data_IF_921643655113
#
_entry.id   IF_921643655113
#
_cell.length_a   1.000
_cell.length_b   1.000
_cell.length_c   1.000
_cell.angle_alpha   90.00
_cell.angle_beta   90.00
_cell.angle_gamma   90.00
#
_symmetry.space_group_name_H-M   'P 1'
#
loop_
_entity.id
_entity.type
_entity.pdbx_description
1 polymer ?
#
# COMPACT_ATOMS: atom_id res chain seq x y z
N UNK A 1 28.68 -18.05 7.23
CA UNK A 1 29.16 -17.78 6.22
C UNK A 1 27.98 -18.30 5.10
N UNK A 2 27.74 -19.43 5.05
CA UNK A 2 27.10 -20.22 3.99
C UNK A 2 25.67 -19.68 4.30
N UNK A 3 24.64 -19.82 5.18
CA UNK A 3 23.62 -19.16 5.42
C UNK A 3 23.62 -18.17 4.36
N UNK A 4 24.37 -16.88 4.19
CA UNK A 4 24.09 -15.65 3.55
C UNK A 4 23.88 -15.73 2.43
N UNK A 5 24.73 -17.07 1.44
CA UNK A 5 24.79 -17.34 0.37
C UNK A 5 23.62 -18.35 0.06
N UNK A 6 22.96 -19.26 0.93
CA UNK A 6 21.98 -19.81 0.73
C UNK A 6 20.74 -19.16 1.17
N UNK A 7 20.33 -18.13 1.79
CA UNK A 7 19.47 -17.15 1.79
C UNK A 7 18.58 -16.54 0.57
N UNK A 8 19.85 -15.67 -0.25
CA UNK A 8 19.49 -15.10 -1.31
C UNK A 8 18.84 -16.17 -2.88
N UNK A 9 19.75 -17.09 -2.69
CA UNK A 9 19.70 -18.13 -3.42
C UNK A 9 18.04 -18.87 -2.86
N UNK A 10 18.03 -19.43 -2.14
CA UNK A 10 16.57 -19.83 -1.78
C UNK A 10 15.47 -18.48 -2.01
N UNK A 11 15.59 -17.06 -1.95
CA UNK A 11 14.67 -16.10 -1.81
C UNK A 11 14.52 -16.16 -3.67
N UNK A 12 15.70 -16.08 -4.69
CA UNK A 12 15.34 -16.45 -5.70
C UNK A 12 15.10 -17.93 -6.63
N UNK A 13 15.08 -18.89 -5.78
CA UNK A 13 14.75 -19.99 -6.12
C UNK A 13 13.03 -20.11 -5.84
N UNK A 14 12.49 -19.11 -4.86
CA UNK A 14 11.12 -19.43 -4.64
C UNK A 14 10.44 -17.90 -5.71
N UNK A 15 11.36 -17.22 -5.73
CA UNK A 15 10.41 -16.12 -6.82
C UNK A 15 10.21 -17.10 -7.88
N UNK A 16 11.68 -17.68 -8.66
CA UNK A 16 11.59 -18.51 -10.17
C UNK A 16 10.21 -19.87 -9.71
N UNK A 17 9.98 -19.87 -8.74
CA UNK A 17 9.01 -21.03 -7.97
C UNK A 17 7.57 -20.33 -8.31
N UNK A 18 7.20 -19.05 -7.73
CA UNK A 18 6.63 -18.65 -8.08
C UNK A 18 6.40 -17.83 -9.47
N UNK A 19 6.72 -17.55 -10.20
CA UNK A 19 6.60 -16.90 -11.49
C UNK A 19 5.99 -18.56 -12.44
N UNK A 20 5.93 -19.47 -11.66
CA UNK A 20 5.33 -20.76 -12.68
C UNK A 20 3.81 -20.79 -12.46
N UNK A 21 3.51 -19.49 -11.29
CA UNK A 21 1.92 -19.61 -11.24
C UNK A 21 1.10 -19.02 -12.56
N UNK A 22 1.49 -18.44 -13.39
CA UNK A 22 1.43 -17.86 -14.69
C UNK A 22 1.10 -19.38 -15.59
N UNK A 23 1.87 -20.14 -15.27
CA UNK A 23 1.48 -21.22 -16.38
C UNK A 23 0.78 -22.74 -15.87
N UNK A 24 1.30 -22.79 -14.39
CA UNK A 24 1.18 -23.90 -13.74
C UNK A 24 -0.14 -23.68 -12.99
N UNK A 25 -1.38 -24.46 -13.11
CA UNK A 25 -3.03 -23.98 -11.93
C UNK A 25 -2.75 -24.56 -10.45
N UNK A 26 -1.90 -25.67 -10.54
CA UNK A 26 -1.37 -26.09 -8.94
C UNK A 26 0.12 -26.22 -9.02
N UNK A 27 0.42 -25.69 -7.60
CA UNK A 27 1.93 -25.81 -6.96
C UNK A 27 2.78 -26.79 -7.37
N UNK A 28 3.74 -26.93 -7.84
CA UNK A 28 4.62 -27.69 -8.50
C UNK A 28 4.76 -29.11 -6.91
N UNK A 29 4.83 -30.56 -7.08
CA UNK A 29 4.70 -31.79 -6.70
C UNK A 29 5.99 -32.19 -6.07
N UNK A 30 7.43 -31.47 -6.65
CA UNK A 30 8.44 -31.85 -6.13
C UNK A 30 9.05 -30.32 -5.48
N UNK A 31 8.41 -29.28 -5.35
CA UNK A 31 9.48 -28.21 -4.53
C UNK A 31 10.48 -28.34 -3.63
N UNK A 32 9.86 -28.82 -2.40
CA UNK A 32 10.90 -29.55 -1.80
C UNK A 32 12.11 -29.68 -2.14
N UNK A 33 11.85 -31.07 -3.10
CA UNK A 33 13.40 -31.40 -4.03
C UNK A 33 13.87 -31.04 -4.59
N UNK A 34 13.49 -30.39 -5.31
CA UNK A 34 14.37 -29.28 -6.35
C UNK A 34 15.11 -28.06 -5.51
N UNK A 35 14.61 -28.01 -4.67
CA UNK A 35 15.51 -26.70 -3.84
C UNK A 35 16.52 -27.15 -3.58
N UNK A 36 16.37 -28.89 -2.52
CA UNK A 36 17.22 -29.61 -2.02
C UNK A 36 18.55 -30.12 -3.22
N UNK A 37 17.77 -30.16 -4.58
CA UNK A 37 19.16 -30.17 -5.50
C UNK A 37 19.61 -29.08 -6.06
N UNK A 38 18.81 -28.04 -5.83
CA UNK A 38 19.45 -26.32 -5.90
C UNK A 38 20.53 -26.24 -5.19
N UNK A 39 20.03 -26.08 -3.88
CA UNK A 39 21.04 -26.06 -2.74
C UNK A 39 22.27 -26.86 -2.70
N UNK A 40 22.57 -28.06 -3.67
CA UNK A 40 23.67 -28.98 -2.83
C UNK A 40 24.33 -28.67 -4.53
N UNK A 41 24.55 -27.71 -5.36
CA UNK A 41 24.99 -27.41 -6.25
C UNK A 41 26.04 -25.97 -5.96
N UNK A 42 27.25 -26.15 -6.45
CA UNK A 42 27.99 -24.87 -6.48
C UNK A 42 27.09 -23.27 -6.77
N UNK A 43 27.20 -22.12 -6.17
CA UNK A 43 26.39 -21.64 -6.82
C UNK A 43 27.54 -20.45 -7.55
N UNK A 44 26.65 -19.83 -8.68
CA UNK A 44 27.73 -19.67 -9.49
C UNK A 44 28.50 -18.71 -8.63
N UNK A 45 29.97 -18.44 -9.12
CA UNK A 45 31.22 -17.55 -8.36
C UNK A 45 30.64 -16.43 -8.33
N UNK A 46 30.53 -15.26 -9.79
CA UNK A 46 30.09 -13.85 -9.23
C UNK A 46 28.99 -13.74 -8.36
N UNK A 47 27.82 -14.48 -8.62
CA UNK A 47 26.82 -14.04 -7.58
C UNK A 47 26.87 -14.39 -5.97
N UNK A 48 27.72 -15.61 -5.64
CA UNK A 48 28.38 -16.14 -4.20
C UNK A 48 29.34 -15.23 -3.65
N UNK A 49 30.12 -14.08 -4.37
CA UNK A 49 31.08 -13.63 -4.40
C UNK A 49 30.89 -11.91 -4.03
N UNK A 50 29.16 -11.44 -4.67
CA UNK A 50 28.33 -10.39 -4.54
C UNK A 50 27.63 -10.93 -3.15
N UNK A 51 26.71 -11.85 -2.99
CA UNK A 51 26.11 -12.32 -1.31
C UNK A 51 26.79 -12.27 -0.41
N UNK A 52 28.04 -12.87 -0.48
CA UNK A 52 29.37 -12.49 0.45
C UNK A 52 29.86 -11.37 0.44
N UNK A 53 29.95 -10.14 -0.11
CA UNK A 53 29.95 -8.85 -0.15
C UNK A 53 28.88 -8.21 0.62
N UNK A 54 27.88 -8.29 0.49
CA UNK A 54 27.04 -7.78 1.37
C UNK A 54 26.71 -8.25 2.04
N UNK A 55 27.02 -9.39 2.47
CA UNK A 55 26.92 -9.54 3.93
C UNK A 55 27.76 -9.14 5.07
N UNK A 56 29.08 -9.16 4.15
CA UNK A 56 30.04 -8.45 4.84
C UNK A 56 30.25 -6.73 5.41
N UNK A 57 29.57 -5.98 3.99
CA UNK A 57 29.16 -4.87 4.22
C UNK A 57 27.85 -4.25 4.71
N UNK A 58 27.46 -5.66 5.20
CA UNK A 58 25.97 -5.20 6.46
C UNK A 58 26.38 -4.30 7.51
N UNK A 59 26.17 -3.27 8.13
CA UNK A 59 26.10 -2.65 9.21
C UNK A 59 24.68 -3.16 9.97
N UNK A 60 25.51 -3.65 11.41
CA UNK A 60 24.40 -3.98 12.71
C UNK A 60 23.49 -2.82 13.35
N UNK A 61 22.14 -3.26 13.06
CA UNK A 61 21.34 -2.05 13.85
C UNK A 61 21.52 -2.88 15.49
N UNK A 62 20.92 -1.33 16.21
CA UNK A 62 20.52 -1.94 17.53
C UNK A 62 19.28 -2.67 17.93
N UNK A 63 18.33 -3.16 16.78
CA UNK A 63 17.58 -4.44 17.46
C UNK A 63 17.84 -5.95 16.23
N UNK A 64 18.68 -5.79 15.85
CA UNK A 64 19.58 -6.76 15.30
C UNK A 64 19.86 -7.70 16.70
N UNK A 65 19.37 -9.02 16.59
CA UNK A 65 19.16 -10.10 17.54
C UNK A 65 20.59 -10.75 17.62
N UNK A 66 21.41 -11.01 16.30
CA UNK A 66 22.88 -11.30 15.94
C UNK A 66 23.66 -10.10 15.35
N UNK A 67 24.73 -10.67 15.80
CA UNK A 67 25.81 -9.95 15.37
C UNK A 67 26.12 -10.09 13.81
N UNK A 68 26.49 -9.09 12.96
CA UNK A 68 26.94 -8.94 11.71
C UNK A 68 27.65 -10.05 11.33
N UNK A 69 28.20 -10.41 10.22
CA UNK A 69 28.56 -11.64 9.69
C UNK A 69 30.25 -11.41 9.89
N UNK A 70 30.85 -10.05 9.61
CA UNK A 70 32.30 -9.31 10.11
C UNK A 70 32.13 -8.95 11.32
N UNK A 71 31.13 -8.88 12.05
CA UNK A 71 31.52 -9.33 13.73
C UNK A 71 31.88 -9.86 14.01
N UNK A 72 30.94 -11.04 13.63
CA UNK A 72 31.19 -12.55 14.69
C UNK A 72 32.17 -12.93 13.70
N UNK A 73 33.24 -12.89 12.46
CA UNK A 73 34.52 -13.18 11.95
C UNK A 73 35.46 -12.54 13.05
N UNK A 74 35.12 -11.37 13.19
CA UNK A 74 36.27 -10.65 14.22
C UNK A 74 35.86 -11.27 15.54
N UNK A 75 35.66 -11.11 16.18
CA UNK A 75 34.94 -12.23 17.69
C UNK A 75 35.47 -13.51 17.37
N UNK A 76 35.86 -14.88 16.26
CA UNK A 76 36.07 -16.05 16.31
C UNK A 76 37.93 -15.19 15.90
N UNK A 77 38.17 -13.79 15.71
CA UNK A 77 39.80 -13.39 14.72
C UNK A 77 40.04 -14.08 13.58
N UNK A 78 38.70 -14.27 12.88
CA UNK A 78 39.27 -14.87 11.39
C UNK A 78 38.97 -13.58 10.61
N UNK A 79 40.20 -13.90 9.88
CA UNK A 79 40.35 -12.22 8.34
C UNK A 79 38.75 -12.38 7.90
N UNK A 80 38.55 -11.42 7.25
CA UNK A 80 37.01 -11.73 6.03
C UNK A 80 37.42 -12.23 4.76
N UNK A 81 37.04 -13.08 4.26
CA UNK A 81 37.00 -14.05 3.78
C UNK A 81 37.52 -13.52 1.92
N UNK A 82 38.18 -13.66 1.25
CA UNK A 82 38.47 -12.54 -0.14
C UNK A 82 37.90 -13.55 -1.34
N UNK A 83 36.92 -14.71 -0.88
CA UNK A 83 36.29 -15.53 -1.89
C UNK A 83 35.39 -16.69 -0.71
N UNK A 84 34.11 -17.25 -1.31
CA UNK A 84 33.20 -17.98 -0.98
C UNK A 84 33.95 -19.30 -0.61
N UNK A 85 34.31 -19.79 0.84
CA UNK A 85 34.72 -21.07 1.55
C UNK A 85 33.98 -22.53 -0.08
N UNK A 86 34.87 -23.31 -0.70
CA UNK A 86 34.71 -24.41 -0.66
C UNK A 86 33.22 -25.28 -0.39
N UNK A 87 32.79 -25.63 -0.79
CA UNK A 87 31.80 -26.84 -0.40
C UNK A 87 32.12 -27.97 0.19
N UNK A 88 31.40 -28.05 1.58
CA UNK A 88 31.95 -29.03 2.96
C UNK A 88 32.14 -30.61 2.06
N UNK A 89 33.58 -31.54 1.76
CA UNK A 89 33.53 -32.37 0.94
C UNK A 89 32.52 -33.64 2.14
N UNK A 90 31.12 -34.75 1.52
CA UNK A 90 30.98 -35.14 2.19
C UNK A 90 29.19 -35.38 2.51
N UNK A 91 29.06 -36.27 3.49
CA UNK A 91 27.25 -35.77 3.47
C UNK A 91 27.25 -34.96 4.25
N UNK A 92 25.76 -33.91 4.30
CA UNK A 92 25.40 -32.96 4.89
C UNK A 92 24.99 -33.23 6.54
N UNK A 93 24.64 -32.68 7.54
CA UNK A 93 25.10 -32.91 8.41
C UNK A 93 23.05 -34.08 8.51
N UNK A 94 22.08 -33.19 7.57
CA UNK A 94 20.64 -33.81 7.50
C UNK A 94 20.90 -35.22 6.87
N UNK A 95 21.47 -35.53 5.57
CA UNK A 95 22.14 -36.80 5.73
C UNK A 95 22.98 -38.00 6.39
N UNK A 96 23.64 -37.27 7.17
CA UNK A 96 24.23 -37.75 8.41
C UNK A 96 23.50 -38.04 9.73
N UNK A 97 22.37 -36.75 10.47
CA UNK A 97 21.74 -37.66 11.56
C UNK A 97 20.54 -38.06 10.87
N UNK A 98 20.10 -37.59 10.32
CA UNK A 98 18.63 -38.24 9.69
C UNK A 98 18.15 -39.16 8.88
N UNK A 99 19.62 -39.84 8.26
CA UNK A 99 19.66 -40.82 7.43
C UNK A 99 18.39 -41.03 6.76
N UNK A 100 17.07 -41.96 6.91
CA UNK A 100 16.12 -42.60 5.88
C UNK A 100 15.45 -41.49 6.12
N UNK A 101 15.40 -40.85 7.37
CA UNK A 101 14.08 -40.05 7.95
C UNK A 101 14.19 -39.08 6.55
N UNK A 102 15.32 -38.49 6.44
CA UNK A 102 15.56 -36.77 5.21
C UNK A 102 14.44 -37.35 4.28
N UNK A 103 14.18 -38.00 3.19
CA UNK A 103 13.56 -38.02 1.88
C UNK A 103 11.57 -38.18 2.39
N UNK A 104 11.54 -38.71 4.37
CA UNK A 104 10.09 -38.97 4.87
C UNK A 104 9.70 -37.46 5.43
N UNK A 105 10.88 -36.81 5.23
CA UNK A 105 10.90 -35.59 6.22
C UNK A 105 10.18 -34.27 5.11
N UNK A 106 11.15 -34.55 3.75
CA UNK A 106 10.97 -33.78 2.67
C UNK A 106 9.79 -33.61 2.16
N UNK A 107 9.08 -35.17 1.95
CA UNK A 107 7.81 -35.57 1.37
C UNK A 107 6.99 -34.18 2.64
N UNK A 108 6.50 -34.67 3.92
CA UNK A 108 5.69 -34.30 4.69
C UNK A 108 5.99 -32.33 4.60
N UNK A 109 7.01 -31.67 4.33
CA UNK A 109 7.50 -30.65 4.17
C UNK A 109 6.68 -30.18 2.96
N UNK A 110 6.82 -31.19 2.01
CA UNK A 110 5.69 -30.92 0.15
C UNK A 110 4.78 -30.66 0.66
N UNK A 111 4.27 -31.78 1.42
CA UNK A 111 2.98 -31.43 1.60
C UNK A 111 2.39 -30.62 2.79
N UNK A 112 2.90 -30.57 3.78
CA UNK A 112 2.54 -29.12 4.06
C UNK A 112 2.30 -27.66 3.48
N UNK A 113 3.17 -27.43 3.17
CA UNK A 113 3.96 -26.60 1.81
C UNK A 113 2.99 -26.36 0.85
N UNK A 114 2.62 -27.33 -0.15
CA UNK A 114 1.74 -27.03 -0.93
C UNK A 114 0.66 -26.68 -0.62
N UNK A 115 -0.04 -27.36 0.63
CA UNK A 115 -1.70 -27.19 0.96
C UNK A 115 -1.76 -25.96 1.65
N UNK A 116 -0.69 -25.12 2.29
CA UNK A 116 -0.83 -23.59 2.41
C UNK A 116 -1.02 -22.67 1.72
N UNK A 117 -0.17 -23.19 0.32
CA UNK A 117 -0.16 -22.04 -0.59
C UNK A 117 -1.01 -22.38 -1.85
N UNK A 118 -1.78 -23.65 -1.58
CA UNK A 118 -3.01 -24.60 -2.92
C UNK A 118 -4.05 -23.11 -3.59
N UNK A 119 -4.36 -22.51 -2.10
CA UNK A 119 -5.94 -22.04 -2.38
C UNK A 119 -5.37 -20.55 -3.15
N UNK A 120 -4.09 -19.78 -2.47
CA UNK A 120 -3.59 -18.50 -2.79
C UNK A 120 -2.97 -19.07 -4.36
N UNK A 121 -2.34 -19.89 -4.78
CA UNK A 121 -2.00 -20.50 -5.66
C UNK A 121 -2.98 -20.53 -6.88
N UNK A 122 -4.30 -20.79 -6.63
CA UNK A 122 -5.34 -21.32 -7.73
C UNK A 122 -5.92 -20.12 -8.14
N UNK A 123 -6.20 -18.92 -7.27
CA UNK A 123 -6.40 -17.98 -7.08
C UNK A 123 -5.57 -16.65 -7.70
N UNK A 124 -4.18 -16.92 -7.93
CA UNK A 124 -3.40 -15.93 -8.54
C UNK A 124 -3.19 -16.54 -10.13
N UNK A 125 -3.36 -17.74 -10.52
CA UNK A 125 -3.59 -18.67 -11.83
C UNK A 125 -4.80 -18.13 -12.30
N UNK A 126 -5.75 -18.09 -11.58
CA UNK A 126 -7.09 -17.75 -12.41
C UNK A 126 -7.18 -16.47 -12.25
N UNK A 127 -6.56 -15.44 -11.83
CA UNK A 127 -6.76 -14.36 -11.80
C UNK A 127 -5.28 -13.66 -12.89
N UNK A 128 -4.67 -14.59 -13.10
CA UNK A 128 -3.56 -14.44 -14.55
C UNK A 128 -4.43 -14.76 -16.10
N UNK A 129 -4.92 -15.70 -15.32
CA UNK A 129 -6.09 -16.00 -17.02
C UNK A 129 -7.17 -15.69 -17.10
N UNK A 130 -7.62 -14.67 -16.48
CA UNK A 130 -8.77 -13.55 -16.98
C UNK A 130 -8.20 -12.52 -17.45
N UNK A 131 -6.61 -12.12 -16.37
CA UNK A 131 -5.72 -10.59 -17.01
C UNK A 131 -5.76 -10.90 -18.63
N UNK A 132 -5.26 -12.45 -18.93
CA UNK A 132 -4.69 -12.95 -20.30
C UNK A 132 -6.05 -12.55 -21.52
N UNK A 133 -7.57 -13.05 -20.92
CA UNK A 133 -8.62 -13.50 -21.73
C UNK A 133 -9.00 -11.39 -22.11
N UNK A 134 -8.47 -10.68 -21.11
CA UNK A 134 -9.71 -9.35 -20.80
C UNK A 134 -8.38 -8.21 -21.91
N UNK A 135 -7.14 -8.68 -21.91
CA UNK A 135 -5.74 -8.35 -23.05
C UNK A 135 -6.33 -8.54 -24.07
N UNK A 136 -6.28 -10.02 -24.28
CA UNK A 136 -6.90 -10.95 -25.75
C UNK A 136 -8.30 -9.65 -26.56
N UNK A 137 -9.47 -9.78 -25.45
CA UNK A 137 -10.35 -8.69 -25.33
C UNK A 137 -10.08 -7.17 -25.86
N UNK A 138 -8.93 -6.50 -25.31
CA UNK A 138 -8.85 -5.60 -25.77
C UNK A 138 -8.13 -4.98 -27.10
N UNK A 139 -7.26 -6.30 -26.99
CA UNK A 139 -6.54 -5.84 -28.42
C UNK A 139 -6.85 -6.21 -29.35
N UNK A 140 -8.28 -7.37 -29.30
CA UNK A 140 -9.92 -7.30 -30.70
C UNK A 140 -10.49 -5.81 -30.80
N UNK A 141 -10.19 -4.78 -30.04
CA UNK A 141 -10.90 -3.58 -30.07
C UNK A 141 -10.52 -3.26 -31.51
N UNK A 142 -11.48 -2.45 -32.14
CA UNK A 142 -10.73 -1.77 -33.45
C UNK A 142 -10.34 -0.30 -33.15
N UNK A 143 -11.00 0.10 -32.50
CA UNK A 143 -10.62 1.37 -31.41
C UNK A 143 -10.77 1.78 -29.95
N UNK A 144 -9.30 2.10 -29.54
CA UNK A 144 -9.48 2.09 -27.89
C UNK A 144 -9.74 3.50 -27.17
N UNK A 145 -10.31 3.91 -26.30
CA UNK A 145 -10.14 4.91 -25.49
C UNK A 145 -9.39 5.43 -24.86
N UNK A 146 -8.78 6.20 -23.86
CA UNK A 146 -7.99 6.65 -23.37
C UNK A 146 -7.54 5.41 -21.83
N UNK A 147 -8.77 4.95 -21.44
CA UNK A 147 -8.52 4.00 -20.20
C UNK A 147 -7.92 2.97 -20.77
N UNK A 148 -9.06 2.34 -21.41
CA UNK A 148 -8.82 1.32 -22.56
C UNK A 148 -7.08 0.95 -22.92
N UNK A 149 -7.10 1.87 -23.63
CA UNK A 149 -5.41 2.19 -23.93
C UNK A 149 -4.39 1.47 -22.90
N UNK A 150 -4.67 2.49 -21.65
CA UNK A 150 -3.36 2.45 -20.19
C UNK A 150 -3.95 0.82 -19.96
N UNK A 151 -5.06 0.53 -19.66
CA UNK A 151 -5.51 -0.43 -19.04
C UNK A 151 -4.38 -2.11 -19.96
N UNK A 152 -4.77 -1.76 -21.55
CA UNK A 152 -3.75 -2.67 -22.45
C UNK A 152 -2.31 -2.93 -22.06
N UNK A 153 -1.78 -1.39 -21.81
CA UNK A 153 -0.38 -1.77 -21.62
C UNK A 153 0.15 -1.71 -20.06
N UNK A 154 -0.78 -1.98 -19.19
CA UNK A 154 -0.67 -2.32 -17.93
C UNK A 154 -0.55 -3.60 -17.76
N UNK A 155 -1.48 -4.35 -18.84
CA UNK A 155 -1.64 -6.05 -18.72
C UNK A 155 -1.11 -6.40 -19.84
N UNK A 156 0.16 -5.93 -20.60
CA UNK A 156 0.85 -6.02 -21.46
C UNK A 156 2.70 -5.82 -20.66
N UNK A 157 2.77 -4.57 -20.32
CA UNK A 157 3.56 -4.64 -18.63
C UNK A 157 3.58 -5.83 -17.97
N UNK A 158 2.46 -6.33 -17.31
CA UNK A 158 2.13 -7.18 -16.53
C UNK A 158 2.38 -8.53 -16.52
N UNK A 159 1.65 -8.85 -17.35
CA UNK A 159 1.95 -10.47 -18.54
C UNK A 159 2.93 -10.78 -19.27
N UNK A 160 3.75 -9.40 -20.17
CA UNK A 160 4.72 -10.07 -21.17
C UNK A 160 6.14 -8.88 -20.35
N UNK A 161 6.79 -9.37 -19.39
CA UNK A 161 7.87 -8.74 -18.82
C UNK A 161 9.01 -8.90 -19.64
N UNK A 162 9.27 -9.79 -20.44
CA UNK A 162 10.14 -9.68 -21.24
C UNK A 162 10.34 -8.95 -22.21
N UNK A 163 8.79 -8.51 -22.56
CA UNK A 163 9.07 -7.22 -24.04
C UNK A 163 9.48 -6.20 -23.38
N UNK A 164 9.81 -5.20 -24.03
CA UNK A 164 10.49 -3.72 -24.05
C UNK A 164 9.11 -2.97 -24.08
N UNK A 165 8.51 -2.55 -23.33
CA UNK A 165 6.88 -1.41 -23.51
C UNK A 165 7.24 -0.02 -23.31
N UNK A 166 8.71 0.54 -23.66
CA UNK A 166 9.04 1.73 -23.19
C UNK A 166 8.26 2.82 -24.12
N UNK A 167 8.37 2.48 -25.49
CA UNK A 167 8.35 3.37 -26.47
C UNK A 167 6.81 3.23 -26.68
N UNK A 168 5.78 1.97 -26.23
CA UNK A 168 4.22 2.34 -26.55
C UNK A 168 4.37 2.95 -25.37
N UNK A 169 4.42 3.22 -24.35
CA UNK A 169 4.16 3.96 -22.96
C UNK A 169 4.49 5.52 -23.11
N UNK A 170 5.89 5.45 -23.99
CA UNK A 170 6.22 7.35 -24.30
C UNK A 170 5.54 7.43 -25.34
N UNK A 171 4.78 7.09 -26.21
CA UNK A 171 3.59 7.52 -27.03
C UNK A 171 2.20 7.43 -26.77
N UNK A 172 2.21 6.76 -25.74
CA UNK A 172 0.74 6.55 -24.77
C UNK A 172 0.74 8.13 -24.11
N UNK A 173 1.92 8.51 -23.46
CA UNK A 173 2.47 9.91 -22.17
C UNK A 173 2.35 11.34 -23.63
N UNK A 174 3.03 10.75 -24.28
CA UNK A 174 3.10 11.93 -25.48
C UNK A 174 1.99 12.43 -25.93
N UNK A 175 0.47 11.45 -26.41
CA UNK A 175 -0.58 11.86 -26.47
C UNK A 175 -1.71 11.86 -25.43
N UNK A 176 -1.29 11.53 -24.30
CA UNK A 176 -1.90 12.03 -22.59
C UNK A 176 -0.88 13.03 -21.71
N UNK A 177 -0.52 13.76 -21.89
CA UNK A 177 0.38 14.70 -20.90
C UNK A 177 0.70 14.97 -19.29
N UNK A 178 -1.05 15.16 -19.08
CA UNK A 178 -2.01 15.21 -18.04
C UNK A 178 -2.27 13.70 -17.37
N UNK A 179 -1.86 12.48 -17.59
CA UNK A 179 -2.10 11.36 -17.24
C UNK A 179 -1.48 10.88 -16.28
N UNK A 180 -1.27 11.19 -15.04
CA UNK A 180 -0.93 10.80 -13.81
C UNK A 180 -0.57 9.24 -13.81
N UNK A 181 -1.27 8.53 -14.07
CA UNK A 181 -1.12 6.97 -13.94
C UNK A 181 -0.23 6.10 -15.40
N UNK A 182 -0.56 7.11 -16.26
CA UNK A 182 0.51 6.75 -17.60
C UNK A 182 1.75 7.05 -17.23
N UNK A 183 2.42 8.23 -16.94
CA UNK A 183 3.57 8.62 -16.66
C UNK A 183 3.91 7.78 -15.41
N UNK A 184 3.29 7.07 -14.34
CA UNK A 184 3.86 6.08 -13.39
C UNK A 184 4.02 5.09 -13.83
N UNK A 185 2.99 4.17 -14.67
CA UNK A 185 3.37 3.25 -15.34
C UNK A 185 5.22 2.90 -16.58
N UNK A 186 4.58 4.02 -17.08
CA UNK A 186 6.25 4.09 -17.66
C UNK A 186 7.63 4.14 -16.76
N UNK A 187 7.33 5.00 -15.84
CA UNK A 187 7.97 5.61 -14.79
C UNK A 187 8.86 3.89 -14.17
N UNK A 188 8.06 3.43 -14.04
CA UNK A 188 8.22 1.83 -13.28
C UNK A 188 8.52 1.25 -14.53
N UNK A 189 8.75 1.01 -15.63
CA UNK A 189 9.00 0.06 -17.08
C UNK A 189 10.32 0.52 -17.41
N UNK A 190 10.52 2.04 -17.08
CA UNK A 190 11.96 2.50 -17.46
C UNK A 190 12.87 1.73 -15.99
N UNK A 191 13.09 2.26 -14.76
CA UNK A 191 13.23 2.12 -13.79
C UNK A 191 13.66 0.42 -13.46
N UNK A 192 12.74 -0.65 -13.74
CA UNK A 192 12.51 -2.55 -13.68
C UNK A 192 14.09 -2.52 -14.65
N UNK A 193 14.17 -1.80 -15.85
CA UNK A 193 15.10 -1.75 -16.79
C UNK A 193 16.23 -1.21 -16.66
N UNK A 194 16.98 -0.42 -15.35
CA UNK A 194 17.86 0.15 -15.40
C UNK A 194 18.44 1.54 -15.80
N UNK A 195 17.14 1.97 -16.14
CA UNK A 195 16.83 3.13 -16.98
C UNK A 195 16.43 4.65 -16.01
N UNK A 196 17.16 5.35 -15.39
CA UNK A 196 16.80 6.21 -14.53
C UNK A 196 16.07 7.41 -14.58
N UNK A 197 15.89 7.65 -16.23
CA UNK A 197 15.04 8.98 -16.82
C UNK A 197 13.06 8.55 -15.98
N UNK A 198 13.23 7.33 -15.99
CA UNK A 198 11.92 7.04 -15.13
C UNK A 198 11.97 8.19 -13.56
N UNK A 199 12.92 8.43 -13.21
CA UNK A 199 12.59 9.39 -11.79
C UNK A 199 11.73 10.53 -11.92
N UNK A 200 12.54 11.37 -12.83
CA UNK A 200 11.52 12.63 -13.73
C UNK A 200 9.80 12.11 -13.78
N UNK A 201 9.76 11.26 -14.40
CA UNK A 201 8.34 10.87 -14.82
C UNK A 201 6.96 10.24 -13.51
N UNK A 202 8.32 9.94 -12.13
CA UNK A 202 7.43 9.73 -10.86
C UNK A 202 6.88 11.19 -10.28
N UNK A 203 8.23 12.22 -10.20
CA UNK A 203 7.56 13.34 -10.45
C UNK A 203 6.75 13.94 -10.79
N UNK A 204 6.77 13.76 -12.28
CA UNK A 204 5.69 14.41 -13.16
C UNK A 204 3.75 13.46 -12.40
N UNK A 205 4.32 12.43 -12.37
CA UNK A 205 3.11 11.79 -11.90
C UNK A 205 2.62 12.46 -10.43
N UNK A 206 3.20 12.56 -9.37
CA UNK A 206 3.66 12.78 -8.04
C UNK A 206 2.62 14.58 -8.09
N UNK A 207 3.02 15.10 -9.10
CA UNK A 207 2.59 16.59 -9.69
C UNK A 207 0.94 16.78 -10.01
N UNK A 208 0.78 15.68 -10.62
CA UNK A 208 -0.81 15.70 -11.39
C UNK A 208 -1.51 14.98 -10.28
N UNK A 209 -1.00 13.82 -9.67
CA UNK A 209 -1.90 13.29 -8.96
C UNK A 209 -1.40 12.94 -7.37
N UNK A 210 -1.15 13.86 -6.48
CA UNK A 210 -1.04 13.72 -4.66
C UNK A 210 -0.56 12.32 -4.34
N UNK A 211 -1.98 11.39 -4.61
CA UNK A 211 -1.70 9.86 -4.47
C UNK A 211 -0.88 9.26 -4.91
N UNK A 212 -0.30 9.62 -5.97
CA UNK A 212 1.15 8.70 -6.33
C UNK A 212 1.54 8.63 -5.56
N UNK A 213 2.15 10.15 -4.51
CA UNK A 213 3.61 9.99 -4.08
C UNK A 213 4.33 8.94 -3.05
N UNK A 214 3.41 8.32 -2.70
CA UNK A 214 3.74 6.90 -1.64
C UNK A 214 4.41 5.85 -2.83
N UNK A 215 3.63 5.54 -3.68
CA UNK A 215 4.14 4.17 -4.50
C UNK A 215 5.09 4.78 -5.49
N UNK A 216 5.24 6.09 -6.16
CA UNK A 216 6.21 6.39 -6.14
C UNK A 216 7.66 6.86 -5.58
N UNK A 217 7.62 7.23 -4.14
CA UNK A 217 8.76 7.41 -3.46
C UNK A 217 9.24 5.93 -3.14
N UNK A 218 8.34 4.89 -3.35
CA UNK A 218 8.65 3.41 -2.61
C UNK A 218 9.42 2.78 -3.91
N UNK A 219 9.15 3.34 -5.13
CA UNK A 219 9.88 2.72 -6.78
C UNK A 219 11.22 3.48 -7.09
N UNK A 220 11.43 4.79 -6.90
CA UNK A 220 12.82 5.79 -6.85
C UNK A 220 13.56 5.17 -5.69
N UNK A 221 13.43 5.12 -4.20
CA UNK A 221 13.91 4.62 -3.37
C UNK A 221 14.66 3.12 -4.13
N UNK A 222 13.61 2.45 -3.71
CA UNK A 222 14.08 0.48 -4.52
C UNK A 222 15.23 1.05 -5.28
N UNK A 223 15.07 1.45 -6.62
CA UNK A 223 15.77 1.58 -7.63
C UNK A 223 17.25 2.22 -7.37
N UNK A 224 17.17 3.75 -6.56
CA UNK A 224 18.42 4.05 -6.16
C UNK A 224 19.11 3.45 -5.10
N UNK A 225 19.01 2.59 -4.28
CA UNK A 225 19.55 1.85 -2.99
C UNK A 225 19.84 0.51 -4.61
N UNK A 226 19.12 -0.18 -5.52
CA UNK A 226 20.06 -0.92 -6.12
C UNK A 226 21.30 -0.39 -7.04
N UNK A 227 21.03 0.96 -7.46
CA UNK A 227 22.23 1.68 -7.96
C UNK A 227 23.58 2.13 -6.81
N UNK A 228 22.74 1.86 -5.63
CA UNK A 228 23.97 2.47 -5.20
C UNK A 228 23.87 4.28 -4.09
N UNK A 229 22.95 4.31 -4.85
CA UNK A 229 22.72 6.20 -4.25
C UNK A 229 21.88 6.47 -3.09
N UNK A 230 22.34 5.92 -1.75
CA UNK A 230 21.60 5.82 -0.99
C UNK A 230 21.26 7.08 -0.31
N UNK A 231 21.93 8.54 -0.46
CA UNK A 231 21.69 9.99 -0.49
C UNK A 231 20.58 9.98 -1.23
N UNK A 232 20.53 9.70 -2.71
CA UNK A 232 18.86 9.85 -3.48
C UNK A 232 17.80 9.37 -3.01
N UNK A 233 18.10 8.00 -2.43
CA UNK A 233 17.30 7.27 -1.77
C UNK A 233 16.27 7.56 -0.63
N UNK A 234 17.66 8.39 0.49
CA UNK A 234 16.84 8.54 1.68
C UNK A 234 16.17 10.10 1.22
N UNK A 235 16.16 11.11 0.53
CA UNK A 235 15.52 11.88 0.36
C UNK A 235 13.95 11.46 -0.44
N UNK A 236 14.20 10.60 -1.57
CA UNK A 236 13.23 9.99 -1.68
C UNK A 236 11.71 9.69 -0.50
N UNK A 237 12.59 8.73 0.35
CA UNK A 237 12.16 8.69 2.00
C UNK A 237 11.39 9.11 2.62
N UNK A 238 12.48 10.46 2.85
CA UNK A 238 11.84 11.40 3.49
C UNK A 238 10.51 12.65 2.69
N UNK A 239 10.29 12.01 1.66
CA UNK A 239 9.55 12.55 0.98
C UNK A 239 8.03 11.64 1.10
N UNK A 240 8.42 9.80 1.46
CA UNK A 240 7.24 9.49 1.30
C UNK A 240 6.81 9.51 2.92
N UNK A 241 7.76 9.67 3.94
CA UNK A 241 7.34 10.03 5.41
C UNK A 241 6.71 11.56 5.52
N UNK A 242 7.21 12.50 4.76
CA UNK A 242 6.47 14.03 4.66
C UNK A 242 4.61 13.64 4.37
N UNK A 243 4.69 12.91 3.47
CA UNK A 243 3.51 12.51 2.96
C UNK A 243 2.52 11.60 3.76
N UNK A 244 3.05 10.50 4.73
CA UNK A 244 2.45 9.89 5.25
C UNK A 244 1.95 10.22 6.98
N UNK A 245 2.68 11.26 7.09
CA UNK A 245 2.33 12.08 8.10
C UNK A 245 1.50 12.88 8.02
N UNK A 246 1.66 13.69 6.70
CA UNK A 246 -0.17 14.42 6.14
C UNK A 246 -0.84 14.08 6.50
N UNK A 247 -1.74 12.83 5.86
CA UNK A 247 -2.15 12.09 5.53
C UNK A 247 -2.65 11.29 6.93
N UNK A 248 -1.85 11.11 7.57
CA UNK A 248 -2.35 10.50 8.81
C UNK A 248 -2.67 11.66 9.87
N UNK A 249 -2.50 12.96 9.40
CA UNK A 249 -2.91 14.02 10.50
C UNK A 249 -4.41 14.42 9.78
N UNK A 250 -4.19 14.41 8.23
CA UNK A 250 -5.41 14.65 8.30
C UNK A 250 -6.81 13.70 8.13
N UNK A 251 -6.37 12.34 8.17
CA UNK A 251 -7.22 11.31 8.77
C UNK A 251 -7.72 11.59 10.01
N UNK A 252 -6.59 11.65 11.24
CA UNK A 252 -6.94 11.91 12.70
C UNK A 252 -7.30 13.59 12.68
N UNK A 253 -7.60 14.23 12.41
CA UNK A 253 -8.30 15.58 11.94
C UNK A 253 -9.96 15.50 11.68
N UNK A 254 -9.57 14.56 10.49
CA UNK A 254 -11.47 14.35 9.94
C UNK A 254 -12.00 13.18 10.90
N UNK A 255 -11.27 11.97 11.52
CA UNK A 255 -12.29 11.14 12.75
C UNK A 255 -12.40 12.41 13.56
N UNK A 256 -11.92 12.91 14.29
CA UNK A 256 -11.94 13.77 15.90
C UNK A 256 -12.74 15.35 15.42
N UNK A 257 -13.65 14.70 15.78
CA UNK A 257 -14.38 16.07 16.14
C UNK A 257 -13.78 16.70 17.27
N UNK A 258 -12.85 18.62 16.98
CA UNK A 258 -12.32 18.92 18.16
C UNK A 258 -13.02 20.29 18.11
N UNK A 259 -13.31 20.38 19.18
CA UNK A 259 -13.91 22.05 19.44
C UNK A 259 -13.52 23.27 18.94
N UNK A 260 -12.08 23.01 18.74
CA UNK A 260 -10.91 23.82 18.22
C UNK A 260 -11.30 23.97 16.91
N UNK A 261 -11.66 23.04 16.18
CA UNK A 261 -11.40 23.28 14.89
C UNK A 261 -12.45 24.16 13.87
N UNK A 262 -12.50 25.39 13.04
CA UNK A 262 -13.24 26.18 12.13
C UNK A 262 -14.09 25.33 11.84
N UNK A 263 -15.44 26.66 11.86
CA UNK A 263 -16.87 25.77 11.03
C UNK A 263 -16.94 27.17 9.79
N UNK A 264 -17.39 26.84 8.89
CA UNK A 264 -17.63 27.44 7.88
C UNK A 264 -19.04 27.41 7.10
N UNK A 265 -19.38 28.09 6.29
CA UNK A 265 -21.13 27.49 5.86
C UNK A 265 -21.15 26.36 5.37
N UNK A 266 -22.10 25.64 4.76
CA UNK A 266 -22.30 23.86 4.84
C UNK A 266 -22.30 23.84 3.48
N UNK A 267 -22.59 25.20 2.57
CA UNK A 267 -22.02 25.14 0.96
C UNK A 267 -22.79 24.14 0.27
N UNK A 268 -24.08 23.74 0.62
CA UNK A 268 -25.15 23.07 0.41
C UNK A 268 -26.23 23.73 -0.80
N UNK A 269 -26.59 22.97 -1.77
CA UNK A 269 -27.17 24.14 -2.41
C UNK A 269 -28.85 23.80 -2.35
N UNK A 270 -29.40 24.67 -2.89
CA UNK A 270 -30.80 25.34 -1.81
C UNK A 270 -31.19 23.67 -2.18
N UNK A 271 -31.79 22.86 -3.16
CA UNK A 271 -32.51 21.27 -3.36
C UNK A 271 -32.02 20.25 -2.29
N UNK A 272 -30.34 20.53 -2.36
CA UNK A 272 -29.59 19.39 -1.50
C UNK A 272 -30.35 19.80 0.36
N UNK A 273 -30.38 20.91 0.61
CA UNK A 273 -30.58 21.51 2.13
C UNK A 273 -31.95 21.66 2.10
N UNK A 274 -32.98 21.93 1.29
CA UNK A 274 -34.00 21.47 1.27
C UNK A 274 -34.58 19.79 1.58
N UNK A 275 -34.08 18.75 1.16
CA UNK A 275 -34.06 17.36 1.51
C UNK A 275 -33.76 17.11 2.81
N UNK A 276 -32.24 17.86 3.06
CA UNK A 276 -31.83 17.45 4.59
C UNK A 276 -32.76 18.69 5.76
N UNK A 277 -33.18 19.16 5.36
CA UNK A 277 -34.35 19.81 5.96
C UNK A 277 -35.76 19.20 6.46
N UNK A 278 -36.44 18.18 5.25
CA UNK A 278 -36.86 17.49 5.41
C UNK A 278 -36.80 16.46 6.06
N UNK A 279 -35.55 15.66 5.87
CA UNK A 279 -35.37 14.42 7.73
C UNK A 279 -35.37 15.15 8.97
N UNK A 280 -35.48 16.27 9.06
CA UNK A 280 -35.47 17.11 10.60
C UNK A 280 -37.33 16.84 10.87
N UNK A 281 -38.40 16.12 10.62
CA UNK A 281 -39.52 15.77 11.21
C UNK A 281 -39.77 16.32 12.79
N UNK A 282 -40.68 16.18 12.75
CA UNK A 282 -41.03 16.82 14.00
C UNK A 282 -41.16 15.85 14.98
N UNK A 283 -41.34 14.60 15.00
CA UNK A 283 -40.95 13.27 15.89
C UNK A 283 -39.33 13.48 16.13
N UNK A 284 -38.52 13.17 15.01
CA UNK A 284 -37.00 13.53 15.35
C UNK A 284 -36.89 14.17 15.74
N UNK A 285 -37.15 16.23 15.90
CA UNK A 285 -36.69 17.30 16.09
C UNK A 285 -37.54 16.74 18.15
N UNK A 286 -38.05 16.07 18.58
CA UNK A 286 -38.90 16.14 19.83
C UNK A 286 -37.19 16.16 20.99
N UNK A 287 -37.74 17.15 22.12
CA UNK A 287 -36.62 17.91 22.95
C UNK A 287 -35.67 18.51 22.64
N UNK A 288 -35.72 19.18 20.55
CA UNK A 288 -34.78 19.99 20.17
C UNK A 288 -35.26 20.92 20.27
N UNK A 289 -34.38 22.35 20.74
CA UNK A 289 -34.05 23.75 20.38
C UNK A 289 -33.74 23.99 19.30
N UNK A 290 -33.06 23.90 19.05
CA UNK A 290 -32.20 24.35 17.64
C UNK A 290 -31.10 23.14 17.31
N UNK A 291 -31.31 23.47 15.85
CA UNK A 291 -30.37 22.63 14.84
C UNK A 291 -29.69 23.14 13.87
N UNK A 292 -27.99 22.96 13.71
CA UNK A 292 -27.24 24.14 12.67
C UNK A 292 -26.79 23.16 12.19
N UNK A 293 -26.26 23.34 11.33
CA UNK A 293 -25.26 22.64 9.49
C UNK A 293 -24.58 23.78 9.23
N UNK A 294 -23.50 22.93 9.76
CA UNK A 294 -22.20 23.63 9.09
C UNK A 294 -20.78 22.60 8.66
N UNK A 295 -19.76 23.40 8.01
CA UNK A 295 -18.67 22.25 7.12
C UNK A 295 -17.66 22.58 8.28
N UNK A 296 -17.22 21.40 8.76
CA UNK A 296 -15.61 21.87 9.94
C UNK A 296 -14.65 21.77 8.39
N UNK A 297 -14.03 22.90 9.28
CA UNK A 297 -12.59 23.05 8.40
C UNK A 297 -11.61 21.81 9.22
N UNK A 298 -10.85 21.55 8.40
CA UNK A 298 -9.42 20.99 9.13
C UNK A 298 -8.18 21.46 8.34
N UNK A 299 -7.30 21.68 9.41
CA UNK A 299 -6.48 22.73 8.67
C UNK A 299 -5.51 21.67 8.17
N UNK A 300 -4.79 20.33 8.06
CA UNK A 300 -4.14 19.77 6.87
C UNK A 300 -5.11 19.34 5.85
N UNK A 301 -6.44 19.85 5.86
CA UNK A 301 -7.18 19.35 4.57
C UNK A 301 -8.05 20.31 4.58
N UNK A 302 -8.23 22.01 4.31
CA UNK A 302 -9.61 23.08 4.20
C UNK A 302 -10.10 22.63 3.18
N UNK A 303 -10.38 21.71 1.79
CA UNK A 303 -11.11 21.33 1.07
C UNK A 303 -11.72 20.59 1.33
N UNK A 304 -11.74 19.56 2.00
CA UNK A 304 -12.50 18.70 2.61
C UNK A 304 -13.24 18.96 3.49
N UNK A 305 -14.78 18.77 2.77
CA UNK A 305 -16.17 18.78 2.97
C UNK A 305 -16.15 17.67 4.02
N UNK A 306 -16.52 18.17 4.80
CA UNK A 306 -16.73 17.63 6.20
C UNK A 306 -18.31 17.87 7.13
N UNK A 307 -19.33 17.71 7.24
CA UNK A 307 -20.45 18.57 7.56
C UNK A 307 -20.82 17.79 9.06
N UNK A 308 -20.95 18.93 9.74
CA UNK A 308 -20.99 18.86 11.20
C UNK A 308 -23.01 19.11 11.45
N UNK A 309 -23.54 18.42 12.23
CA UNK A 309 -25.03 18.73 12.45
C UNK A 309 -24.81 18.88 13.71
N UNK A 310 -25.16 20.29 14.85
CA UNK A 310 -25.02 20.77 15.80
C UNK A 310 -26.91 20.86 16.61
N UNK A 311 -26.92 20.21 17.27
CA UNK A 311 -28.05 20.20 17.53
C UNK A 311 -27.98 20.57 19.36
N UNK A 312 -28.98 21.72 19.51
CA UNK A 312 -28.90 21.94 20.69
C UNK A 312 -30.29 21.30 21.57
N UNK A 313 -30.54 21.14 22.67
CA UNK A 313 -31.82 20.32 23.52
C UNK A 313 -32.56 21.44 23.58
N UNK A 314 -33.97 20.91 23.92
CA UNK A 314 -34.40 21.78 25.39
C UNK A 314 -33.82 21.65 26.62
N UNK A 315 -34.38 22.67 27.53
CA UNK A 315 -34.08 22.41 28.85
C UNK A 315 -34.56 21.08 29.97
N UNK A 316 -35.77 20.79 29.03
CA UNK A 316 -36.45 19.09 29.70
C UNK A 316 -35.40 18.28 29.00
N UNK A 317 -34.83 18.23 27.75
CA UNK A 317 -34.38 17.15 27.07
C UNK A 317 -32.75 16.74 27.60
N UNK A 318 -31.78 17.94 28.22
CA UNK A 318 -31.26 18.23 29.08
C UNK A 318 -31.30 17.61 30.25
N UNK A 319 -32.63 17.96 30.92
CA UNK A 319 -32.52 17.19 32.67
C UNK A 319 -32.80 16.09 32.53
N UNK A 320 -33.70 15.65 31.31
CA UNK A 320 -33.51 13.87 31.48
C UNK A 320 -32.15 13.39 30.61
N UNK A 321 -31.45 13.54 30.36
CA UNK A 321 -29.77 13.64 30.16
C UNK A 321 -30.43 12.60 28.54
N UNK A 322 -31.32 13.25 27.94
CA UNK A 322 -31.78 12.54 26.02
C UNK A 322 -30.50 12.99 25.34
N UNK A 323 -29.22 13.07 25.45
CA UNK A 323 -28.19 13.79 24.53
C UNK A 323 -28.27 12.68 23.42
N UNK A 324 -27.35 11.27 23.63
CA UNK A 324 -27.23 10.24 23.00
C UNK A 324 -28.55 9.90 22.16
N UNK A 325 -29.53 9.43 22.89
CA UNK A 325 -30.86 9.23 22.20
C UNK A 325 -31.15 10.37 21.40
N UNK A 326 -31.17 11.72 20.99
CA UNK A 326 -31.65 12.28 20.46
C UNK A 326 -30.40 13.03 19.35
N UNK A 327 -29.58 12.66 19.70
CA UNK A 327 -28.34 12.65 18.38
C UNK A 327 -28.62 11.42 17.37
N UNK A 328 -28.92 10.31 18.15
CA UNK A 328 -29.01 8.71 17.66
C UNK A 328 -29.77 9.23 16.82
N UNK A 329 -31.28 9.06 17.22
CA UNK A 329 -32.37 9.75 16.09
C UNK A 329 -32.08 10.60 14.98
N UNK A 330 -31.36 11.55 15.11
CA UNK A 330 -31.47 12.06 14.15
C UNK A 330 -30.17 11.79 13.14
N UNK A 331 -29.48 11.17 13.97
CA UNK A 331 -28.17 10.56 12.81
C UNK A 331 -28.97 9.27 12.24
N UNK A 332 -30.09 8.79 12.67
CA UNK A 332 -30.26 7.46 11.94
C UNK A 332 -31.45 7.96 10.72
N UNK A 333 -31.31 9.44 10.74
CA UNK A 333 -32.29 9.99 9.07
C UNK A 333 -31.54 9.66 7.88
N UNK A 334 -32.46 9.11 6.93
CA UNK A 334 -31.88 9.04 5.53
C UNK A 334 -31.59 10.60 4.71
N UNK A 335 -30.19 11.11 5.75
CA UNK A 335 -29.80 12.74 5.10
C UNK A 335 -29.05 11.66 3.69
N UNK A 336 -29.86 13.11 2.44
CA UNK A 336 -29.03 12.98 1.06
C UNK A 336 -27.58 13.34 1.46
N UNK A 337 -26.98 13.27 2.05
CA UNK A 337 -25.49 14.21 2.67
C UNK A 337 -25.00 13.23 3.62
N UNK A 338 -23.36 12.81 3.80
CA UNK A 338 -22.61 12.11 5.11
C UNK A 338 -22.55 13.43 5.86
N UNK A 339 -22.94 13.20 6.98
CA UNK A 339 -22.95 14.28 8.18
C UNK A 339 -22.45 13.95 9.45
N UNK A 340 -22.52 14.43 10.55
CA UNK A 340 -21.99 13.86 12.09
C UNK A 340 -23.08 14.53 12.66
N UNK A 341 -23.90 14.00 13.56
CA UNK A 341 -24.51 15.12 14.32
C UNK A 341 -23.73 14.75 15.59
N UNK A 342 -24.11 15.91 16.24
CA UNK A 342 -23.41 16.47 17.48
C UNK A 342 -24.54 16.95 18.60
N UNK A 343 -24.32 16.74 20.19
CA UNK A 343 -25.01 17.63 20.69
C UNK A 343 -24.08 18.79 21.59
N UNK A 344 -24.80 19.92 21.21
CA UNK A 344 -24.51 21.08 21.57
C UNK A 344 -23.90 21.29 23.00
N UNK A 345 -23.58 20.65 23.73
CA UNK A 345 -23.43 20.19 25.57
C UNK A 345 -22.37 19.84 25.72
N UNK A 346 -21.75 19.82 27.07
CA UNK A 346 -20.63 19.56 27.55
C UNK A 346 -19.50 19.88 26.56
N UNK A 347 -18.70 18.52 26.14
CA UNK A 347 -17.12 18.91 25.15
C UNK A 347 -17.29 19.61 24.19
N UNK A 348 -18.48 19.47 23.26
CA UNK A 348 -18.98 20.28 22.29
C UNK A 348 -19.68 21.50 22.35
N UNK A 349 -19.85 22.25 23.55
CA UNK A 349 -20.49 23.56 23.87
C UNK A 349 -20.39 24.28 23.51
N UNK A 350 -18.56 25.01 23.12
CA UNK A 350 -18.29 25.39 22.25
C UNK A 350 -18.43 26.23 20.88
N UNK A 351 -18.45 24.35 20.56
CA UNK A 351 -19.41 24.89 19.04
C UNK A 351 -20.37 25.60 18.93
N UNK A 352 -21.36 25.71 19.47
CA UNK A 352 -22.80 26.59 19.71
C UNK A 352 -22.40 27.86 19.27
N UNK A 353 -21.24 29.07 20.24
CA UNK A 353 -21.05 30.10 19.46
C UNK A 353 -20.59 30.40 17.98
N UNK A 354 -19.86 29.29 17.43
CA UNK A 354 -19.33 29.12 16.04
C UNK A 354 -20.42 29.02 15.58
N UNK A 355 -21.22 27.71 15.57
CA UNK A 355 -22.68 27.72 14.44
C UNK A 355 -23.21 29.06 14.72
N UNK A 356 -23.64 29.97 15.59
CA UNK A 356 -24.15 31.05 15.40
C UNK A 356 -23.66 32.05 14.99
N UNK A 357 -22.31 31.95 14.84
CA UNK A 357 -22.01 33.32 14.04
C UNK A 357 -21.59 33.11 12.27
N UNK A 358 -22.16 31.73 12.04
CA UNK A 358 -22.07 31.42 10.38
C UNK A 358 -23.74 32.04 10.05
N UNK A 359 -24.18 32.55 8.97
CA UNK A 359 -25.17 32.92 8.35
C UNK A 359 -25.65 31.58 7.42
N UNK A 360 -26.81 31.14 7.80
CA UNK A 360 -27.59 30.25 7.46
C UNK A 360 -27.51 28.94 7.85
N UNK A 361 -26.90 28.95 8.62
CA UNK A 361 -26.09 27.44 9.33
C UNK A 361 -27.43 27.03 10.01
N UNK A 362 -28.39 28.20 11.16
CA UNK A 362 -29.35 27.69 11.91
C UNK A 362 -30.53 26.70 10.41
N UNK A 363 -30.98 25.32 10.98
CA UNK A 363 -31.93 24.67 10.35
C UNK A 363 -33.26 24.92 11.01
N UNK A 364 -33.17 25.05 12.29
CA UNK A 364 -34.43 25.25 13.25
C UNK A 364 -34.11 26.33 14.37
#
# INVERSE_FOLDING_TARGET
MRVNIVAPRHERFMSRTYDRIAHDATPPPDMAQRWADEASRAPVEADATGWLGEALDREGHFTDTHPTLRRRLEALRHAAPGAVPPPLSGPSAAQAWLGPLAPVLREAFQREWAGRVEEAWKARHEQVREQRVRLAALRALPERDVAQSLETLRLEVHLEPEVDHRDALAAFNAANPDHAEGLFVEACERLERDDATGLPLLEAAMKLDPDATKPACQRAHAFLLAQGDKAGAEAWADRWRARDTHETLRHQQASTIDPSHALAPHGLDADTLAKVCAELTPARLQHVDAVYLARRVIPADPSLVLLVMGVRLTWWGRQRKLQGTVVQRIADGGFPVSLTVISLGGAYARFEAKFKALAGARLK
#
